data_IF_086366599670
#
_entry.id   IF_086366599670
#
_cell.length_a   1.000
_cell.length_b   1.000
_cell.length_c   1.000
_cell.angle_alpha   90.00
_cell.angle_beta   90.00
_cell.angle_gamma   90.00
#
_symmetry.space_group_name_H-M   'P 1'
#
loop_
_entity.id
_entity.type
_entity.pdbx_description
1 polymer ?
#
# COMPACT_ATOMS: atom_id res chain seq x y z
N UNK A 1 24.70 17.66 43.53
CA UNK A 1 24.92 16.81 42.27
C UNK A 1 23.82 15.54 42.31
N UNK A 2 22.78 15.29 42.43
CA UNK A 2 21.58 14.63 41.91
C UNK A 2 21.39 13.63 41.05
N UNK A 3 22.18 11.86 41.47
CA UNK A 3 22.05 11.00 40.56
C UNK A 3 20.63 10.66 39.69
N UNK A 4 20.15 10.60 38.61
CA UNK A 4 19.24 10.06 38.58
C UNK A 4 19.83 8.76 38.27
N UNK A 5 19.12 7.89 39.23
CA UNK A 5 18.64 6.07 38.56
C UNK A 5 17.70 5.90 37.96
N UNK A 6 18.07 5.99 36.86
CA UNK A 6 16.90 5.16 35.59
C UNK A 6 17.00 3.74 35.84
N UNK A 7 16.03 3.36 37.01
CA UNK A 7 15.71 2.21 37.23
C UNK A 7 14.74 1.26 35.84
N UNK A 8 15.48 0.24 35.19
CA UNK A 8 15.00 -0.37 34.04
C UNK A 8 14.57 -1.07 35.51
N UNK A 9 12.70 -1.65 34.63
CA UNK A 9 11.86 -2.52 35.27
C UNK A 9 12.25 -3.46 34.43
N UNK A 10 12.61 -4.77 34.08
CA UNK A 10 12.38 -5.72 32.92
C UNK A 10 10.67 -5.65 32.79
N UNK A 11 9.78 -5.73 31.60
CA UNK A 11 8.77 -6.77 31.36
C UNK A 11 8.66 -7.25 31.64
N UNK A 12 7.65 -7.90 32.60
CA UNK A 12 7.04 -9.43 32.98
C UNK A 12 7.47 -10.00 31.45
N UNK A 13 7.74 -11.42 31.78
CA UNK A 13 7.85 -12.33 30.58
C UNK A 13 6.17 -12.70 30.29
N UNK A 14 6.25 -12.30 28.94
CA UNK A 14 5.18 -12.44 28.12
C UNK A 14 4.83 -13.88 28.04
N UNK A 15 3.82 -14.43 28.66
CA UNK A 15 3.68 -15.98 29.04
C UNK A 15 3.43 -16.19 27.34
N UNK A 16 4.30 -17.29 26.76
CA UNK A 16 4.39 -17.65 25.94
C UNK A 16 3.17 -18.59 25.02
N UNK A 17 2.05 -18.15 26.10
CA UNK A 17 0.81 -19.04 25.78
C UNK A 17 0.10 -18.74 24.56
N UNK A 18 -0.30 -19.10 23.31
CA UNK A 18 -0.87 -18.47 22.10
C UNK A 18 -2.02 -18.06 23.09
N UNK A 19 -2.53 -17.13 22.66
CA UNK A 19 -3.49 -16.28 23.02
C UNK A 19 -4.97 -16.97 22.06
N UNK A 20 -6.07 -16.94 22.90
CA UNK A 20 -7.71 -17.52 21.98
C UNK A 20 -7.52 -16.93 20.54
N UNK A 21 -7.41 -15.54 20.25
CA UNK A 21 -6.92 -15.06 19.07
C UNK A 21 -6.47 -15.63 18.52
N UNK A 22 -4.46 -15.45 18.93
CA UNK A 22 -4.04 -16.14 17.66
C UNK A 22 -3.81 -17.49 16.90
N UNK A 23 -4.64 -18.33 17.75
CA UNK A 23 -5.21 -19.62 16.97
C UNK A 23 -6.53 -19.31 16.05
N UNK A 24 -7.26 -18.49 16.45
CA UNK A 24 -8.32 -18.33 15.46
C UNK A 24 -7.72 -17.67 14.08
N UNK A 25 -6.53 -16.81 14.89
CA UNK A 25 -5.82 -16.08 13.27
C UNK A 25 -5.33 -17.06 12.30
N UNK A 26 -4.19 -18.45 13.08
CA UNK A 26 -4.23 -19.33 12.26
C UNK A 26 -5.13 -20.13 11.41
N UNK A 27 -6.17 -20.39 12.34
CA UNK A 27 -7.30 -21.41 11.66
C UNK A 27 -7.63 -20.59 10.36
N UNK A 28 -7.97 -19.17 10.77
CA UNK A 28 -8.32 -18.08 9.47
C UNK A 28 -7.80 -18.22 8.28
N UNK A 29 -6.44 -17.98 8.18
CA UNK A 29 -4.90 -18.08 7.35
C UNK A 29 -4.90 -19.41 6.83
N UNK A 30 -4.88 -20.55 7.65
CA UNK A 30 -4.85 -21.89 7.23
C UNK A 30 -6.42 -21.72 6.28
N UNK A 31 -7.61 -21.23 6.56
CA UNK A 31 -8.68 -22.21 5.61
C UNK A 31 -8.76 -21.26 4.59
N UNK A 32 -8.34 -19.84 4.51
CA UNK A 32 -7.77 -19.02 3.02
C UNK A 32 -6.94 -19.51 2.38
N UNK A 33 -5.98 -20.16 3.05
CA UNK A 33 -4.93 -21.06 2.33
C UNK A 33 -5.60 -22.15 1.16
N UNK A 34 -6.33 -22.94 2.59
CA UNK A 34 -7.02 -24.25 2.14
C UNK A 34 -8.06 -23.91 0.67
N UNK A 35 -8.44 -22.53 0.94
CA UNK A 35 -10.00 -22.24 0.00
C UNK A 35 -8.93 -22.24 -1.33
N UNK A 36 -8.24 -21.29 -1.44
CA UNK A 36 -7.39 -20.66 -2.15
C UNK A 36 -6.60 -21.84 -2.94
N UNK A 37 -6.04 -22.97 -2.92
CA UNK A 37 -5.27 -24.41 -3.00
C UNK A 37 -6.53 -24.44 -3.64
N UNK A 38 -7.71 -24.99 -3.00
CA UNK A 38 -8.51 -26.17 -3.47
C UNK A 38 -9.46 -25.28 -4.71
N UNK A 39 -9.61 -23.63 -5.30
CA UNK A 39 -10.37 -22.91 -6.36
C UNK A 39 -9.17 -23.28 -7.35
N UNK A 40 -7.70 -23.16 -7.35
CA UNK A 40 -6.63 -23.37 -8.10
C UNK A 40 -6.88 -24.70 -8.99
N UNK A 41 -7.92 -25.22 -8.62
CA UNK A 41 -7.79 -26.82 -8.98
C UNK A 41 -8.40 -26.72 -10.45
N UNK A 42 -9.77 -25.43 -10.42
CA UNK A 42 -10.16 -25.60 -11.28
C UNK A 42 -9.70 -24.52 -12.64
N UNK A 43 -8.72 -23.95 -12.00
CA UNK A 43 -8.26 -22.97 -13.54
C UNK A 43 -7.81 -23.90 -14.80
N UNK A 44 -8.37 -22.57 -15.23
CA UNK A 44 -7.79 -23.33 -17.17
C UNK A 44 -6.04 -23.93 -17.16
N UNK A 45 -6.07 -24.88 -17.98
CA UNK A 45 -4.61 -25.29 -18.05
C UNK A 45 -3.82 -24.50 -18.94
N UNK A 46 -4.42 -23.74 -20.27
CA UNK A 46 -3.67 -22.70 -20.53
C UNK A 46 -4.47 -21.34 -20.68
N UNK A 47 -3.77 -20.15 -20.65
CA UNK A 47 -4.03 -18.91 -20.78
C UNK A 47 -3.22 -17.60 -21.64
N UNK A 48 -3.92 -17.69 -22.33
CA UNK A 48 -3.11 -17.28 -23.61
C UNK A 48 -2.96 -15.52 -22.82
N UNK A 49 -1.80 -14.98 -22.90
CA UNK A 49 -1.85 -13.58 -22.68
C UNK A 49 -1.83 -12.29 -23.50
N UNK A 50 -1.95 -10.84 -23.91
CA UNK A 50 -2.32 -10.12 -24.37
C UNK A 50 -1.31 -10.13 -25.80
N UNK A 51 -1.15 -9.61 -26.84
CA UNK A 51 0.08 -9.06 -27.43
C UNK A 51 0.30 -7.41 -27.02
N UNK A 52 1.87 -8.05 -26.96
CA UNK A 52 2.81 -6.32 -26.42
C UNK A 52 3.14 -6.10 -27.21
N UNK A 53 2.99 -4.60 -27.71
CA UNK A 53 3.44 -3.88 -29.06
C UNK A 53 4.83 -3.70 -28.34
N UNK A 54 6.11 -3.42 -28.90
CA UNK A 54 6.96 -2.70 -28.60
C UNK A 54 7.31 -1.63 -28.88
N UNK A 55 6.34 -1.06 -29.87
CA UNK A 55 6.21 0.66 -30.66
C UNK A 55 5.88 1.54 -29.76
N UNK A 56 6.94 2.68 -29.73
CA UNK A 56 7.35 3.60 -28.62
C UNK A 56 5.75 4.49 -28.86
N UNK A 57 4.64 4.12 -29.85
CA UNK A 57 3.80 5.10 -29.45
C UNK A 57 2.91 4.43 -28.77
N UNK A 58 2.91 3.22 -27.93
CA UNK A 58 2.30 2.75 -26.99
C UNK A 58 2.72 2.98 -25.49
N UNK A 59 3.92 3.45 -25.40
CA UNK A 59 4.16 3.37 -24.26
C UNK A 59 3.06 4.80 -23.47
N UNK A 60 2.87 5.76 -23.91
CA UNK A 60 1.94 6.76 -23.26
C UNK A 60 0.80 5.70 -22.93
N UNK A 61 -0.25 4.97 -23.32
CA UNK A 61 -1.16 4.22 -22.92
C UNK A 61 -0.88 3.19 -21.99
N UNK A 62 0.29 2.21 -22.12
CA UNK A 62 0.78 1.60 -21.07
C UNK A 62 1.09 2.14 -19.84
N UNK A 63 1.60 3.53 -19.55
CA UNK A 63 1.75 4.19 -18.99
C UNK A 63 0.51 4.78 -17.85
N UNK A 64 -0.80 4.97 -18.48
CA UNK A 64 -1.85 5.29 -18.57
C UNK A 64 -2.30 3.88 -17.31
N UNK A 65 -2.24 2.98 -17.68
CA UNK A 65 -3.09 1.59 -17.68
C UNK A 65 -1.89 0.95 -15.84
N UNK A 66 -1.01 0.87 -16.14
CA UNK A 66 0.27 0.87 -14.73
C UNK A 66 -0.43 2.21 -13.85
N UNK A 67 0.19 3.10 -13.97
CA UNK A 67 -0.25 4.37 -13.34
C UNK A 67 -2.45 4.32 -12.86
N UNK A 68 -2.92 3.90 -13.49
CA UNK A 68 -4.25 3.14 -13.00
C UNK A 68 -4.45 2.54 -12.28
N UNK A 69 -4.04 1.05 -12.14
CA UNK A 69 -4.06 0.20 -11.84
C UNK A 69 -3.06 0.43 -10.44
N UNK A 70 -2.12 0.95 -10.06
CA UNK A 70 -1.21 1.65 -8.72
C UNK A 70 -2.35 2.68 -8.31
N UNK A 71 -3.02 3.52 -8.90
CA UNK A 71 -3.64 4.16 -7.72
C UNK A 71 -5.13 3.36 -7.72
N UNK A 72 -5.50 2.95 -8.30
CA UNK A 72 -6.68 2.22 -7.87
C UNK A 72 -6.04 1.29 -6.66
N UNK A 73 -5.44 0.76 -6.06
CA UNK A 73 -4.73 0.03 -5.36
C UNK A 73 -4.03 0.74 -4.04
N UNK A 74 -3.52 2.16 -4.71
CA UNK A 74 -3.41 3.26 -3.48
C UNK A 74 -4.55 3.44 -2.52
N UNK A 75 -5.76 3.87 -3.54
CA UNK A 75 -6.50 4.43 -3.20
C UNK A 75 -7.37 3.06 -1.84
N UNK A 76 -7.29 1.66 -2.70
CA UNK A 76 -7.85 1.16 -1.99
C UNK A 76 -7.09 0.88 -0.66
N UNK A 77 -6.00 0.78 -0.62
CA UNK A 77 -4.64 0.72 0.74
C UNK A 77 -5.00 1.67 1.20
N UNK A 78 -5.22 2.86 1.16
CA UNK A 78 -5.46 4.09 1.69
C UNK A 78 -6.52 4.37 2.98
N UNK A 79 -8.25 3.40 1.97
CA UNK A 79 -9.07 3.58 2.68
C UNK A 79 -9.29 2.77 3.78
N UNK A 80 -8.75 0.68 3.49
CA UNK A 80 -8.43 0.45 4.06
C UNK A 80 -7.85 0.36 4.95
N UNK A 81 -7.10 0.89 5.49
CA UNK A 81 -5.64 1.48 5.93
C UNK A 81 -6.61 2.31 7.16
N UNK A 82 -6.86 3.37 6.57
CA UNK A 82 -8.17 4.48 7.67
C UNK A 82 -8.77 3.70 8.79
N UNK A 83 -9.70 2.79 7.48
CA UNK A 83 -10.81 2.08 8.26
C UNK A 83 -10.33 1.02 9.18
N UNK A 84 -9.37 0.13 9.21
CA UNK A 84 -8.46 -0.81 10.03
C UNK A 84 -8.01 0.19 11.54
N UNK A 85 -6.80 0.49 11.21
CA UNK A 85 -6.37 1.44 11.96
C UNK A 85 -7.24 1.98 12.98
N UNK A 86 -7.80 2.76 12.46
CA UNK A 86 -9.21 3.85 12.90
C UNK A 86 -10.05 2.60 14.53
N UNK A 87 -9.67 1.43 13.74
CA UNK A 87 -10.67 0.49 14.58
C UNK A 87 -10.15 -0.16 15.65
N UNK A 88 -8.58 -0.60 15.14
CA UNK A 88 -7.66 -1.18 16.02
C UNK A 88 -7.74 0.23 16.76
N UNK A 89 -7.55 1.36 17.02
CA UNK A 89 -7.28 2.69 17.72
C UNK A 89 -7.99 2.87 18.50
N UNK A 90 -9.76 2.58 18.24
CA UNK A 90 -10.85 2.84 19.03
C UNK A 90 -11.17 2.12 19.87
N UNK A 91 -10.97 0.41 19.75
CA UNK A 91 -12.17 -0.15 20.21
C UNK A 91 -10.71 -1.60 20.79
N UNK A 92 -10.84 -1.76 21.58
CA UNK A 92 -9.45 -2.35 22.71
C UNK A 92 -10.43 -4.23 22.41
N UNK A 93 -11.26 -4.45 22.02
CA UNK A 93 -11.44 -5.91 21.34
C UNK A 93 -11.03 -6.29 19.99
N UNK A 94 -11.38 -4.99 19.31
CA UNK A 94 -10.80 -4.89 17.63
C UNK A 94 -8.91 -4.85 17.85
N UNK A 95 -8.69 -4.39 18.23
CA UNK A 95 -7.02 -3.93 18.68
C UNK A 95 -6.10 -5.43 19.12
N UNK A 96 -7.28 -6.52 19.69
CA UNK A 96 -6.51 -7.74 20.39
C UNK A 96 -6.19 -8.77 19.35
N UNK A 97 -7.24 -8.23 18.21
CA UNK A 97 -7.36 -9.02 16.97
C UNK A 97 -6.63 -8.49 15.60
N UNK A 98 -6.72 -7.58 15.19
CA UNK A 98 -6.68 -6.53 14.04
C UNK A 98 -5.05 -6.56 14.26
N UNK A 99 -4.12 -6.16 15.67
CA UNK A 99 -3.15 -5.65 15.50
C UNK A 99 -2.25 -7.46 15.21
N UNK A 100 -2.17 -8.10 16.25
CA UNK A 100 -1.72 -9.53 15.79
C UNK A 100 -1.74 -9.99 13.80
N UNK A 101 -2.83 -9.92 13.69
CA UNK A 101 -3.35 -9.91 12.66
C UNK A 101 -2.60 -9.69 11.38
N UNK A 102 -2.36 -7.97 11.72
CA UNK A 102 -1.26 -6.99 10.53
C UNK A 102 -0.10 -7.57 10.69
N UNK A 103 0.34 -8.05 11.48
CA UNK A 103 1.83 -8.48 12.13
C UNK A 103 2.03 -10.00 11.42
N UNK A 104 0.97 -11.15 11.22
CA UNK A 104 1.53 -11.95 10.82
C UNK A 104 1.27 -11.71 9.08
N UNK A 105 -0.26 -10.99 8.77
CA UNK A 105 -0.45 -10.90 7.30
C UNK A 105 1.05 -10.01 6.70
N UNK A 106 1.63 -8.77 7.23
CA UNK A 106 2.84 -8.30 6.48
C UNK A 106 4.02 -9.45 6.61
N UNK A 107 3.75 -10.50 7.39
CA UNK A 107 5.43 -11.00 7.60
C UNK A 107 5.44 -12.20 6.35
N UNK A 108 4.03 -12.22 5.84
CA UNK A 108 4.35 -13.20 4.65
C UNK A 108 4.57 -12.67 3.11
N UNK A 109 5.37 -13.32 2.43
CA UNK A 109 6.19 -12.83 1.80
C UNK A 109 4.90 -12.39 0.05
N UNK A 110 4.91 -10.94 0.00
CA UNK A 110 3.76 -10.80 -1.00
C UNK A 110 3.90 -11.84 -2.53
N UNK A 111 4.80 -12.19 -2.73
CA UNK A 111 5.07 -12.74 -4.02
C UNK A 111 4.62 -14.14 -4.35
N UNK A 112 4.72 -14.62 -3.11
CA UNK A 112 4.50 -16.26 -2.49
C UNK A 112 2.90 -16.39 -2.75
N UNK A 113 2.30 -16.03 -2.38
CA UNK A 113 0.86 -16.04 -2.54
C UNK A 113 0.45 -15.59 -3.80
N UNK A 114 0.91 -14.63 -4.96
CA UNK A 114 0.76 -14.45 -6.11
C UNK A 114 -0.08 -14.89 -7.15
N UNK A 115 0.47 -16.39 -7.18
CA UNK A 115 0.03 -18.02 -7.89
C UNK A 115 -1.40 -18.08 -7.31
N UNK A 116 -1.46 -18.33 -5.98
CA UNK A 116 -2.92 -18.40 -5.82
C UNK A 116 -3.91 -17.55 -5.80
N UNK A 117 -3.51 -16.42 -5.97
CA UNK A 117 -4.71 -15.57 -5.56
C UNK A 117 -5.31 -15.32 -6.87
N UNK A 118 -4.06 -15.57 -8.36
CA UNK A 118 -4.49 -15.30 -9.73
C UNK A 118 -4.73 -16.20 -9.93
N UNK A 119 -4.59 -17.82 -9.88
CA UNK A 119 -5.43 -19.13 -10.20
C UNK A 119 -6.50 -19.16 -9.32
N UNK A 120 -6.32 -18.49 -8.59
CA UNK A 120 -8.12 -18.62 -7.97
C UNK A 120 -9.20 -17.87 -8.52
N UNK A 121 -8.65 -16.35 -8.56
CA UNK A 121 -9.64 -15.55 -9.27
C UNK A 121 -10.26 -15.89 -10.55
N UNK A 122 -9.04 -16.79 -11.93
CA UNK A 122 -8.80 -17.39 -12.80
C UNK A 122 -10.05 -18.52 -12.58
N UNK A 123 -10.35 -19.02 -11.64
CA UNK A 123 -11.14 -20.28 -11.71
C UNK A 123 -12.77 -19.91 -11.48
N UNK A 124 -13.10 -18.46 -11.03
CA UNK A 124 -14.26 -17.97 -10.83
C UNK A 124 -14.49 -16.87 -11.91
N UNK A 125 -13.69 -15.75 -12.68
CA UNK A 125 -14.16 -14.74 -13.28
C UNK A 125 -13.23 -14.93 -14.61
N UNK A 126 -14.02 -13.93 -15.25
CA UNK A 126 -13.18 -14.37 -16.48
C UNK A 126 -11.52 -13.51 -16.95
N UNK A 127 -10.85 -14.16 -17.52
CA UNK A 127 -9.29 -14.20 -17.43
C UNK A 127 -8.67 -12.73 -17.25
N UNK A 128 -9.46 -11.45 -17.97
CA UNK A 128 -9.10 -10.40 -18.25
C UNK A 128 -9.56 -9.73 -16.38
N UNK A 129 -10.34 -9.92 -15.92
CA UNK A 129 -11.02 -9.31 -14.73
C UNK A 129 -10.28 -10.35 -13.93
N UNK A 130 -9.82 -11.28 -13.92
CA UNK A 130 -8.96 -11.70 -12.71
C UNK A 130 -7.38 -11.28 -12.74
N UNK A 131 -6.97 -10.97 -13.81
CA UNK A 131 -5.20 -11.03 -13.79
C UNK A 131 -5.37 -9.22 -13.06
N UNK A 132 -6.58 -8.36 -13.67
CA UNK A 132 -6.30 -6.79 -13.58
C UNK A 132 -6.29 -6.76 -12.02
N UNK A 133 -7.76 -7.56 -10.93
CA UNK A 133 -7.81 -7.66 -9.79
C UNK A 133 -6.76 -8.26 -9.26
N UNK A 134 -6.43 -9.30 -9.66
CA UNK A 134 -5.03 -9.88 -9.08
C UNK A 134 -3.85 -9.09 -9.02
N UNK A 135 -3.64 -8.39 -9.84
CA UNK A 135 -2.92 -7.45 -10.01
C UNK A 135 -2.40 -6.14 -9.04
N UNK A 136 -3.87 -5.81 -8.60
CA UNK A 136 -4.28 -4.79 -7.38
C UNK A 136 -4.72 -5.04 -6.56
N UNK A 137 -4.76 -6.22 -6.25
CA UNK A 137 -4.75 -7.09 -5.18
C UNK A 137 -2.92 -7.35 -4.71
N UNK A 138 -1.89 -7.67 -4.90
CA UNK A 138 -0.78 -7.77 -5.53
C UNK A 138 -0.19 -6.30 -4.37
N UNK A 139 -0.58 -5.04 -5.29
CA UNK A 139 -0.47 -3.42 -4.93
C UNK A 139 -0.72 -3.22 -3.97
N UNK A 140 -1.98 -3.78 -3.72
CA UNK A 140 -2.51 -3.55 -2.16
C UNK A 140 -1.85 -3.65 -1.14
N UNK A 141 -1.74 -4.99 -1.46
CA UNK A 141 -0.88 -5.55 -0.19
C UNK A 141 0.68 -5.22 -0.13
N UNK A 142 1.30 -4.72 -1.16
CA UNK A 142 2.14 -4.20 -0.60
C UNK A 142 2.70 -2.80 -0.09
N UNK A 143 1.43 -1.77 0.37
CA UNK A 143 0.95 -0.66 -0.09
C UNK A 143 0.17 -0.48 1.64
N UNK A 144 -0.54 -1.39 1.90
CA UNK A 144 -1.28 -1.41 2.80
C UNK A 144 -1.02 -1.16 4.88
N UNK A 145 0.01 -2.15 4.27
CA UNK A 145 0.78 -2.37 5.73
C UNK A 145 1.17 -1.09 6.23
N UNK A 146 2.04 -0.40 5.93
CA UNK A 146 3.06 0.67 6.14
C UNK A 146 1.70 2.00 6.19
N UNK A 147 0.92 1.87 5.45
CA UNK A 147 -0.09 2.95 5.74
C UNK A 147 -0.80 2.73 6.89
N UNK A 148 -1.23 1.40 7.43
CA UNK A 148 -2.24 0.98 8.28
C UNK A 148 -1.03 1.53 9.68
N UNK A 149 0.17 1.31 9.68
CA UNK A 149 0.72 1.31 10.83
C UNK A 149 0.82 2.88 11.31
N UNK A 150 1.14 3.83 10.35
CA UNK A 150 1.87 5.33 10.16
C UNK A 150 0.20 5.40 10.88
N UNK A 151 -0.92 5.34 10.07
CA UNK A 151 -2.50 5.87 10.70
C UNK A 151 -2.52 5.45 12.67
N UNK A 152 -2.31 3.87 12.66
CA UNK A 152 -2.48 3.56 13.93
C UNK A 152 -1.58 4.38 15.01
N UNK A 153 -0.43 4.49 14.29
CA UNK A 153 0.24 5.65 15.15
C UNK A 153 0.32 6.86 15.45
N UNK A 154 0.50 6.80 14.35
CA UNK A 154 -0.55 9.03 14.71
C UNK A 154 -1.71 9.20 15.56
N UNK A 155 -2.87 7.92 15.44
CA UNK A 155 -3.90 7.62 16.32
C UNK A 155 -3.62 7.92 17.60
N UNK A 156 -2.23 6.61 18.49
CA UNK A 156 -2.04 6.43 18.98
C UNK A 156 -0.93 7.31 19.80
N UNK A 157 -0.62 8.05 19.26
CA UNK A 157 0.82 8.99 19.72
C UNK A 157 -0.13 10.32 19.79
N UNK A 158 -1.19 10.84 19.42
CA UNK A 158 -1.65 12.21 19.53
C UNK A 158 -1.73 12.80 21.06
N UNK A 159 -1.31 14.12 20.68
CA UNK A 159 -1.05 14.54 22.14
C UNK A 159 -2.14 14.96 22.86
N UNK A 160 -2.14 15.11 24.45
CA UNK A 160 -3.12 14.87 25.54
C UNK A 160 -3.46 16.50 25.35
N UNK A 161 -3.21 17.50 24.80
CA UNK A 161 -3.69 18.82 25.00
C UNK A 161 -4.77 18.54 24.01
N UNK A 162 -4.16 17.98 22.28
CA UNK A 162 -5.42 17.71 21.22
C UNK A 162 -6.63 16.77 21.74
N UNK A 163 -6.23 15.94 23.03
CA UNK A 163 -7.41 15.07 23.00
C UNK A 163 -8.41 16.05 24.22
N UNK A 164 -7.63 16.70 25.23
CA UNK A 164 -8.41 17.54 26.20
C UNK A 164 -9.09 18.79 25.66
N UNK A 165 -8.84 19.43 24.69
CA UNK A 165 -9.35 20.69 23.61
C UNK A 165 -10.14 19.85 23.07
N UNK A 166 -10.54 18.77 22.10
CA UNK A 166 -11.53 18.57 21.71
C UNK A 166 -12.32 17.79 22.88
N UNK A 167 -12.39 17.49 23.90
CA UNK A 167 -13.24 16.90 24.89
C UNK A 167 -13.76 18.28 25.24
N UNK A 168 -13.16 19.25 25.71
CA UNK A 168 -13.83 20.60 25.96
C UNK A 168 -14.91 21.29 25.15
N UNK A 169 -14.49 21.30 23.70
CA UNK A 169 -15.28 21.67 22.59
C UNK A 169 -16.47 20.61 22.59
N UNK A 170 -16.31 19.14 23.12
CA UNK A 170 -17.19 18.61 23.26
C UNK A 170 -17.68 18.13 21.79
N UNK A 171 -15.87 17.66 20.82
CA UNK A 171 -16.24 17.51 19.94
C UNK A 171 -17.11 16.10 19.43
N UNK A 172 -17.78 15.49 18.91
CA UNK A 172 -18.64 14.22 18.22
C UNK A 172 -17.63 13.51 17.25
N UNK A 173 -17.58 11.97 17.79
CA UNK A 173 -16.79 11.57 16.73
C UNK A 173 -16.08 11.44 15.37
N UNK A 174 -17.18 11.99 14.62
CA UNK A 174 -16.85 12.34 13.32
C UNK A 174 -16.09 13.77 13.40
N UNK A 175 -16.42 14.96 13.71
CA UNK A 175 -15.60 16.30 13.91
C UNK A 175 -14.31 16.28 14.55
N UNK A 176 -14.15 15.24 15.90
CA UNK A 176 -13.22 15.01 16.25
C UNK A 176 -12.64 14.26 15.26
N UNK A 177 -12.47 13.41 14.69
CA UNK A 177 -12.16 12.77 13.59
C UNK A 177 -11.62 13.92 12.61
N UNK A 178 -12.56 14.53 11.76
CA UNK A 178 -12.03 15.17 10.74
C UNK A 178 -10.86 16.49 11.22
N UNK A 179 -11.20 17.35 12.38
CA UNK A 179 -10.80 18.49 12.52
C UNK A 179 -9.33 18.05 13.14
N UNK A 180 -9.51 16.97 14.00
CA UNK A 180 -7.90 17.34 14.88
C UNK A 180 -6.79 15.35 14.43
N UNK A 181 -7.79 14.69 14.75
CA UNK A 181 -6.72 13.36 14.08
C UNK A 181 -6.60 13.04 12.86
N UNK A 182 -7.45 13.19 12.02
CA UNK A 182 -7.00 12.75 10.31
C UNK A 182 -5.83 13.81 9.54
N UNK A 183 -6.25 15.68 10.15
CA UNK A 183 -4.88 16.22 10.38
C UNK A 183 -3.85 15.96 10.99
N UNK A 184 -3.53 15.76 12.11
CA UNK A 184 -2.02 15.13 12.80
C UNK A 184 -2.15 14.10 11.97
N UNK A 185 -2.61 13.27 11.61
CA UNK A 185 -2.08 12.12 10.99
C UNK A 185 -1.35 12.56 9.23
N UNK A 186 -2.01 13.48 9.09
CA UNK A 186 -1.90 13.79 7.30
C UNK A 186 -0.79 13.86 7.36
N UNK A 187 0.69 14.30 7.65
CA UNK A 187 2.20 14.45 7.92
C UNK A 187 2.66 12.88 7.36
N UNK A 188 2.46 12.12 8.43
CA UNK A 188 3.10 10.94 8.77
C UNK A 188 2.32 10.09 7.25
N UNK A 189 1.21 9.85 7.12
CA UNK A 189 0.33 9.49 6.49
C UNK A 189 1.13 9.33 5.00
N UNK A 190 0.80 10.87 4.69
CA UNK A 190 1.22 11.36 3.20
C UNK A 190 3.00 10.75 3.29
N UNK A 191 3.50 10.82 4.35
CA UNK A 191 5.04 10.39 3.74
C UNK A 191 5.12 9.15 3.60
N UNK A 192 4.47 8.35 4.62
CA UNK A 192 4.58 7.17 4.53
C UNK A 192 3.27 6.66 2.90
N UNK A 193 2.45 7.15 2.50
CA UNK A 193 1.87 7.07 0.82
C UNK A 193 3.35 7.06 -0.25
N UNK A 194 3.77 8.39 0.20
CA UNK A 194 5.22 7.78 -1.32
C UNK A 194 5.64 7.26 -1.02
N UNK A 195 6.46 6.41 0.11
CA UNK A 195 7.57 5.44 0.55
C UNK A 195 6.86 3.86 -0.32
N UNK A 196 5.23 3.90 0.15
CA UNK A 196 4.60 3.01 -0.27
C UNK A 196 4.34 2.79 -1.74
N UNK A 197 4.12 4.16 -2.26
CA UNK A 197 3.75 4.40 -3.62
C UNK A 197 5.19 3.59 -4.41
N UNK A 198 6.04 4.29 -4.08
CA UNK A 198 7.82 4.17 -4.21
C UNK A 198 8.12 2.53 -4.38
N UNK A 199 7.68 1.90 -3.37
CA UNK A 199 7.69 0.46 -3.13
C UNK A 199 6.35 -0.42 -4.45
N UNK A 200 5.74 0.49 -4.21
CA UNK A 200 4.57 -0.48 -5.15
C UNK A 200 4.70 -0.71 -6.84
N UNK A 201 5.97 0.15 -7.03
CA UNK A 201 6.50 -0.09 -8.54
C UNK A 201 6.89 -1.42 -9.24
N UNK A 202 7.43 -1.95 -7.95
CA UNK A 202 8.63 -3.18 -8.26
C UNK A 202 7.25 -4.57 -8.16
N UNK A 203 5.91 -4.17 -7.35
CA UNK A 203 4.79 -5.19 -7.42
C UNK A 203 4.09 -4.98 -8.82
N UNK A 204 3.91 -3.79 -9.04
CA UNK A 204 2.69 -3.12 -10.28
C UNK A 204 3.97 -4.00 -11.70
N UNK A 205 5.13 -3.83 -11.31
CA UNK A 205 6.04 -4.24 -12.69
C UNK A 205 6.01 -6.04 -12.86
N UNK A 206 5.97 -6.76 -11.48
CA UNK A 206 5.84 -7.78 -11.45
C UNK A 206 4.38 -8.54 -11.86
N UNK A 207 4.07 -7.89 -11.37
CA UNK A 207 2.09 -8.40 -11.64
C UNK A 207 1.91 -8.21 -13.27
N UNK A 208 2.20 -7.42 -13.78
CA UNK A 208 2.31 -6.79 -15.16
C UNK A 208 2.99 -7.90 -16.15
N UNK A 209 4.40 -8.24 -15.77
CA UNK A 209 4.77 -9.40 -16.61
C UNK A 209 4.65 -10.82 -15.77
N UNK A 210 3.68 -10.38 -15.49
CA UNK A 210 3.81 -12.19 -14.54
C UNK A 210 3.36 -13.53 -15.73
N UNK A 211 3.94 -14.76 -15.65
CA UNK A 211 3.89 -15.69 -16.41
C UNK A 211 4.14 -17.24 -15.76
N UNK A 212 3.73 -17.90 -16.07
CA UNK A 212 3.73 -19.27 -14.97
C UNK A 212 3.33 -20.54 -15.69
N UNK A 213 4.73 -21.22 -16.19
CA UNK A 213 4.30 -22.66 -17.13
C UNK A 213 3.91 -22.16 -18.91
N UNK A 214 2.67 -22.79 -18.82
CA UNK A 214 2.02 -22.46 -20.06
C UNK A 214 1.45 -21.32 -19.79
N UNK A 215 0.58 -20.74 -18.82
CA UNK A 215 -0.33 -19.83 -18.50
C UNK A 215 0.13 -18.48 -18.62
N UNK A 216 0.32 -17.49 -19.60
CA UNK A 216 0.66 -15.83 -19.24
C UNK A 216 -0.56 -15.46 -19.21
N UNK A 217 -0.43 -14.70 -17.83
CA UNK A 217 -0.82 -13.42 -17.26
C UNK A 217 -0.49 -12.00 -17.64
N UNK A 218 -0.30 -12.11 -18.15
CA UNK A 218 0.40 -10.43 -18.60
C UNK A 218 -0.70 -9.38 -18.94
N UNK A 219 -0.26 -8.36 -18.27
CA UNK A 219 -1.68 -7.21 -18.74
C UNK A 219 -0.64 -5.87 -19.05
N UNK A 220 -1.41 -5.48 -20.54
CA UNK A 220 -0.86 -4.76 -21.46
C UNK A 220 0.11 -3.31 -20.03
N UNK A 221 0.73 -2.90 -19.90
CA UNK A 221 1.64 -1.85 -18.89
C UNK A 221 2.96 -2.09 -19.35
N UNK A 222 3.48 -0.86 -18.56
CA UNK A 222 5.47 -0.43 -18.38
C UNK A 222 5.79 -1.73 -18.16
N UNK A 223 5.73 -2.57 -17.34
CA UNK A 223 6.43 -3.41 -16.87
C UNK A 223 6.35 -5.28 -18.07
N UNK A 224 4.69 -4.95 -18.14
CA UNK A 224 4.99 -5.93 -19.52
C UNK A 224 6.00 -5.78 -21.05
N UNK A 225 5.85 -4.33 -21.07
CA UNK A 225 6.84 -3.96 -22.32
C UNK A 225 8.03 -4.19 -21.87
N UNK A 226 8.58 -3.79 -20.92
CA UNK A 226 10.04 -4.06 -20.44
C UNK A 226 10.62 -4.97 -20.66
N UNK A 227 9.18 -6.54 -19.92
CA UNK A 227 9.70 -7.27 -20.49
C UNK A 227 9.85 -8.17 -21.55
N UNK A 228 8.81 -7.97 -22.16
CA UNK A 228 8.91 -8.03 -23.62
C UNK A 228 9.98 -7.69 -24.54
N UNK A 229 10.56 -6.21 -24.26
CA UNK A 229 11.54 -5.94 -25.13
C UNK A 229 12.90 -6.20 -24.50
N UNK A 230 12.74 -7.13 -23.26
CA UNK A 230 14.28 -7.71 -23.15
C UNK A 230 14.09 -8.96 -23.22
N UNK A 231 12.95 -9.82 -23.12
CA UNK A 231 12.86 -11.14 -24.27
C UNK A 231 13.29 -11.11 -25.48
N UNK A 232 13.25 -9.98 -26.27
CA UNK A 232 13.21 -9.74 -27.84
C UNK A 232 14.68 -9.43 -28.32
N UNK A 233 15.81 -8.95 -26.63
CA UNK A 233 16.83 -8.96 -26.69
C UNK A 233 16.54 -7.20 -27.59
N UNK A 234 15.61 -6.53 -27.75
CA UNK A 234 15.77 -5.39 -28.53
C UNK A 234 16.23 -3.87 -27.15
N UNK A 235 17.39 -3.64 -27.00
CA UNK A 235 17.79 -2.71 -26.56
C UNK A 235 17.17 -0.67 -26.48
N UNK A 236 16.72 -0.54 -27.76
CA UNK A 236 16.30 0.38 -28.05
C UNK A 236 15.05 0.71 -27.68
N UNK A 237 13.93 -0.50 -27.53
CA UNK A 237 12.78 -0.44 -26.69
C UNK A 237 13.09 -0.69 -25.44
N UNK A 238 13.87 -1.53 -24.63
CA UNK A 238 14.09 -1.21 -23.53
C UNK A 238 14.45 0.12 -22.95
N UNK A 239 15.51 0.87 -23.88
CA UNK A 239 15.54 2.17 -23.55
C UNK A 239 14.23 3.22 -23.49
N UNK A 240 13.44 3.02 -24.35
CA UNK A 240 11.88 3.65 -24.27
C UNK A 240 11.39 3.67 -23.02
N UNK A 241 11.24 2.25 -22.93
CA UNK A 241 10.40 1.43 -21.55
C UNK A 241 11.00 2.22 -20.55
N UNK A 242 12.56 2.59 -20.14
CA UNK A 242 12.97 2.76 -19.10
C UNK A 242 12.53 4.75 -18.99
N UNK A 243 12.75 5.16 -20.21
CA UNK A 243 12.32 6.44 -20.43
C UNK A 243 11.26 7.27 -20.08
N UNK A 244 10.33 6.15 -20.52
CA UNK A 244 8.94 6.39 -19.76
C UNK A 244 8.60 6.34 -18.74
N UNK A 245 9.02 4.89 -18.14
CA UNK A 245 9.11 4.93 -16.50
C UNK A 245 9.55 5.93 -15.76
N UNK A 246 10.78 6.58 -16.46
CA UNK A 246 11.38 7.47 -15.23
C UNK A 246 10.46 8.69 -15.41
N UNK A 247 10.42 8.97 -16.77
CA UNK A 247 9.45 10.39 -17.42
C UNK A 247 7.84 10.36 -16.36
N UNK A 248 7.31 9.20 -16.26
CA UNK A 248 6.22 8.66 -15.30
C UNK A 248 6.15 8.92 -13.84
N UNK A 249 7.95 8.18 -13.36
CA UNK A 249 7.67 8.91 -11.63
C UNK A 249 8.15 9.96 -11.41
N UNK A 250 8.61 11.01 -12.54
CA UNK A 250 9.04 12.56 -12.01
C UNK A 250 7.72 13.45 -12.32
N UNK A 251 6.87 12.87 -13.00
CA UNK A 251 5.31 13.39 -13.01
C UNK A 251 4.69 13.50 -12.26
N UNK A 252 4.71 11.99 -11.48
CA UNK A 252 3.68 11.84 -10.55
C UNK A 252 4.19 12.44 -9.63
N UNK A 253 5.74 12.79 -9.09
CA UNK A 253 6.78 12.89 -7.95
C UNK A 253 5.86 14.74 -7.94
N UNK A 254 6.46 15.41 -9.04
CA UNK A 254 6.07 16.68 -9.27
C UNK A 254 4.62 17.66 -9.38
N UNK A 255 3.69 16.88 -9.66
CA UNK A 255 2.36 16.83 -9.61
C UNK A 255 1.77 16.02 -9.17
N UNK A 256 2.01 15.07 -8.74
CA UNK A 256 0.81 14.58 -7.26
C UNK A 256 1.60 14.96 -5.63
N UNK A 257 2.78 14.28 -5.53
CA UNK A 257 3.69 14.21 -4.38
C UNK A 257 4.10 15.42 -3.73
N UNK A 258 4.70 16.54 -4.29
CA UNK A 258 4.98 17.71 -4.32
C UNK A 258 4.10 18.65 -3.99
N UNK A 259 2.80 18.46 -4.76
CA UNK A 259 1.80 19.68 -4.31
C UNK A 259 1.12 18.63 -2.99
N UNK A 260 1.07 18.00 -2.60
CA UNK A 260 0.18 17.18 -1.17
C UNK A 260 1.30 17.15 -0.50
N UNK A 261 2.37 16.87 -0.25
CA UNK A 261 2.97 17.28 0.35
C UNK A 261 3.35 18.89 0.90
N UNK A 262 3.52 19.41 0.13
CA UNK A 262 3.32 21.27 0.48
C UNK A 262 1.85 21.41 1.02
N UNK A 263 0.89 21.26 0.42
CA UNK A 263 -0.49 21.01 1.29
C UNK A 263 -0.37 20.48 2.77
N UNK A 264 0.32 19.30 2.76
CA UNK A 264 -0.15 19.04 4.23
C UNK A 264 1.14 19.88 5.28
N UNK A 265 1.39 20.02 5.01
CA UNK A 265 2.41 20.99 5.72
C UNK A 265 2.17 22.28 6.44
N UNK A 266 0.90 22.78 6.34
CA UNK A 266 -0.21 23.64 6.94
C UNK A 266 -1.00 22.85 8.37
N UNK A 267 -0.69 21.25 8.28
CA UNK A 267 -0.45 20.81 9.85
C UNK A 267 0.19 20.19 10.13
N UNK A 268 1.24 20.64 10.00
CA UNK A 268 2.52 20.74 11.19
C UNK A 268 2.39 21.42 12.42
N UNK A 269 2.54 20.40 13.30
CA UNK A 269 2.18 21.16 14.52
C UNK A 269 3.90 21.52 15.68
N UNK A 270 4.20 22.44 15.12
CA UNK A 270 5.58 22.93 15.41
C UNK A 270 5.19 23.68 17.05
N UNK A 271 6.47 23.40 17.61
CA UNK A 271 6.11 24.31 18.99
C UNK A 271 7.94 24.93 19.29
N UNK A 272 8.60 25.01 17.74
CA UNK A 272 9.81 25.53 17.29
C UNK A 272 9.69 25.79 15.72
N UNK A 273 9.89 27.01 15.42
CA UNK A 273 10.00 27.50 13.82
C UNK A 273 11.13 25.88 13.46
N UNK A 274 10.68 25.52 12.12
CA UNK A 274 11.20 24.78 11.86
C UNK A 274 11.67 24.86 10.42
N UNK A 275 12.76 23.69 9.55
CA UNK A 275 12.94 24.91 8.33
C UNK A 275 11.88 24.86 7.29
N UNK A 276 12.26 25.50 6.40
CA UNK A 276 11.37 25.96 5.00
C UNK A 276 10.31 25.06 4.72
N UNK A 277 9.50 25.33 4.06
CA UNK A 277 8.56 23.67 3.58
C UNK A 277 9.23 23.53 2.25
N UNK A 278 9.12 21.98 1.92
CA UNK A 278 9.27 21.92 0.46
C UNK A 278 8.49 22.49 -0.71
N UNK A 279 9.41 23.60 -1.32
CA UNK A 279 8.76 24.20 -2.51
C UNK A 279 8.29 23.34 -3.31
N UNK A 280 7.18 23.69 -3.94
CA UNK A 280 6.82 22.86 -5.02
C UNK A 280 6.21 24.20 -6.12
N UNK A 281 7.16 24.04 -7.29
CA UNK A 281 6.80 25.30 -8.67
C UNK A 281 5.69 25.19 -9.05
N UNK A 282 5.14 24.25 -9.03
CA UNK A 282 3.39 23.72 -9.49
C UNK A 282 2.81 24.61 -8.99
N UNK A 283 2.72 24.95 -7.31
CA UNK A 283 1.97 25.43 -6.97
C UNK A 283 2.13 26.76 -6.91
N UNK A 284 3.02 27.24 -7.06
CA UNK A 284 3.55 28.95 -7.14
C UNK A 284 3.14 28.92 -8.34
N UNK A 285 3.35 28.76 -9.93
CA UNK A 285 2.47 28.75 -10.93
C UNK A 285 1.00 28.51 -10.75
N UNK A 286 0.33 28.36 -9.68
CA UNK A 286 -1.13 28.30 -9.76
C UNK A 286 -1.65 29.72 -8.71
N UNK A 287 -1.02 29.72 -8.14
CA UNK A 287 -0.91 30.87 -6.99
C UNK A 287 -0.73 32.34 -7.25
#
# INVERSE_FOLDING_TARGET
>A
MTRFRFSFRPAPPQSGALAPADALILLLLAALIYAGVRMTIHAPAVVTGPEITLAPRALPWYALLSVGRMTAAYLLSLLFSVAYAYAAARYHAARRVLMPLLDVLQSVPILSFLPVVLLSLVAVLPQAWAAELAAIVLIFTSQVWNLTFSFYQSLTTLPQELREAAAVFRFRRFLRFRAVELPFAAIPLLWNSVMSWAGGWFFLMASESYRVGTRDFRLPGLGSYLQAAADAGDLRAVGWGIGALVLVIVLLDQLVWRPLLAWADRFKVEMIEGDDPPRSWFRDLLA
#
